data_IF_851680786594
#
_entry.id   IF_851680786594
#
_cell.length_a   1.000
_cell.length_b   1.000
_cell.length_c   1.000
_cell.angle_alpha   90.00
_cell.angle_beta   90.00
_cell.angle_gamma   90.00
#
_symmetry.space_group_name_H-M   'P 1'
#
loop_
_entity.id
_entity.type
_entity.pdbx_description
1 polymer ?
#
# COMPACT_ATOMS: atom_id res chain seq x y z
N UNK A 1 13.01 -1.41 8.05
CA UNK A 1 12.12 -2.76 8.93
C UNK A 1 12.13 -1.93 10.21
N UNK A 2 11.09 -2.02 11.20
CA UNK A 2 10.92 -1.99 12.38
C UNK A 2 11.77 -3.51 12.94
N UNK A 3 12.60 -3.05 14.29
CA UNK A 3 13.22 -3.90 14.74
C UNK A 3 12.89 -3.94 16.47
N UNK A 4 12.45 -4.28 17.07
CA UNK A 4 12.91 -4.79 18.48
C UNK A 4 14.16 -4.58 19.21
N UNK A 5 14.69 -3.12 19.75
CA UNK A 5 15.98 -3.11 19.71
C UNK A 5 15.96 -2.94 21.66
N UNK A 6 17.04 -3.57 21.95
CA UNK A 6 17.13 -4.01 23.92
C UNK A 6 18.13 -3.38 24.11
N UNK A 7 18.37 -2.44 25.69
CA UNK A 7 18.99 -1.61 26.01
C UNK A 7 19.60 -1.34 27.59
N UNK A 8 20.64 -1.39 28.16
CA UNK A 8 20.50 -1.11 29.59
C UNK A 8 20.15 0.05 29.96
N UNK A 9 20.25 1.64 28.98
CA UNK A 9 19.83 2.36 29.11
C UNK A 9 18.71 3.03 28.16
N UNK A 10 17.86 3.61 28.86
CA UNK A 10 17.35 4.48 27.56
C UNK A 10 18.03 5.28 26.53
N UNK A 11 17.81 4.87 25.59
CA UNK A 11 18.27 5.45 24.28
C UNK A 11 17.57 6.71 24.02
N UNK A 12 18.24 7.74 23.08
CA UNK A 12 17.33 8.45 22.23
C UNK A 12 16.55 8.35 20.94
N UNK A 13 15.44 9.06 21.48
CA UNK A 13 14.53 8.58 19.90
C UNK A 13 14.88 8.86 18.93
N UNK A 14 16.26 9.78 18.45
CA UNK A 14 16.97 10.24 17.53
C UNK A 14 18.64 10.12 17.60
N UNK A 15 19.17 9.11 16.86
CA UNK A 15 20.19 9.36 17.26
C UNK A 15 21.14 9.34 15.30
N UNK A 16 21.92 9.83 15.62
CA UNK A 16 22.51 10.30 14.06
C UNK A 16 24.06 9.94 14.21
N UNK A 17 25.10 9.40 13.41
CA UNK A 17 26.38 8.89 12.95
C UNK A 17 26.67 9.28 11.65
N UNK A 18 27.79 10.39 11.98
CA UNK A 18 28.57 9.93 10.45
C UNK A 18 29.47 9.48 10.47
N UNK A 19 29.37 8.82 9.08
CA UNK A 19 30.79 7.68 8.77
C UNK A 19 31.49 8.28 8.10
N UNK A 20 31.47 9.11 7.82
CA UNK A 20 32.97 9.91 7.07
C UNK A 20 33.16 9.61 6.11
N UNK A 21 32.61 8.93 5.23
CA UNK A 21 32.59 8.70 3.81
C UNK A 21 31.35 9.55 2.58
N UNK A 22 30.53 10.35 3.56
CA UNK A 22 29.78 11.77 3.14
C UNK A 22 28.51 10.65 2.76
N UNK A 23 28.37 9.39 4.18
CA UNK A 23 26.88 8.85 4.30
C UNK A 23 26.49 9.21 6.23
N UNK A 24 25.69 9.71 6.62
CA UNK A 24 25.25 9.19 7.95
C UNK A 24 24.28 8.00 8.06
N UNK A 25 24.81 7.40 9.08
CA UNK A 25 23.62 6.17 9.78
C UNK A 25 22.55 6.71 10.69
N UNK A 26 21.43 6.89 10.65
CA UNK A 26 20.25 6.86 10.99
C UNK A 26 19.88 6.37 11.88
N UNK A 27 19.21 6.11 13.41
CA UNK A 27 18.52 5.57 13.70
C UNK A 27 17.14 6.27 14.73
N UNK A 28 15.77 6.21 14.28
CA UNK A 28 14.26 6.41 14.97
C UNK A 28 14.20 5.46 16.00
N UNK A 29 13.77 5.81 17.15
CA UNK A 29 13.59 4.72 17.95
C UNK A 29 11.80 5.61 18.53
N UNK A 30 11.06 4.68 19.01
CA UNK A 30 9.78 5.09 19.79
C UNK A 30 9.17 3.84 20.47
N UNK A 31 8.29 4.35 21.75
CA UNK A 31 7.50 3.10 22.51
C UNK A 31 9.08 2.51 22.78
N UNK A 32 9.19 3.63 24.19
CA UNK A 32 10.11 2.99 25.11
C UNK A 32 9.67 2.80 26.33
N UNK A 33 9.97 0.88 26.56
CA UNK A 33 9.84 0.55 27.99
C UNK A 33 10.47 0.05 28.51
N UNK A 34 10.95 -0.02 29.96
CA UNK A 34 11.40 0.40 31.31
C UNK A 34 10.60 -1.11 31.54
N UNK A 35 11.95 -2.61 31.44
CA UNK A 35 11.37 -3.52 31.98
C UNK A 35 12.70 -4.23 33.08
N UNK A 36 12.34 -5.25 33.45
CA UNK A 36 12.91 -5.87 34.90
C UNK A 36 13.22 -7.13 34.47
N UNK A 37 14.31 -7.94 34.15
CA UNK A 37 14.97 -8.84 34.46
C UNK A 37 14.65 -9.77 35.67
N UNK A 38 14.26 -10.88 35.79
CA UNK A 38 14.49 -11.34 37.12
C UNK A 38 15.57 -12.06 36.96
N UNK A 39 16.98 -12.66 37.81
CA UNK A 39 18.13 -12.85 37.47
C UNK A 39 17.47 -14.17 38.65
N UNK A 40 17.16 -14.37 39.12
CA UNK A 40 16.72 -15.55 39.96
C UNK A 40 16.93 -15.19 41.42
N UNK A 41 17.30 -15.97 42.26
CA UNK A 41 16.99 -15.81 43.95
C UNK A 41 18.29 -15.30 44.44
N UNK A 42 19.50 -15.19 43.91
CA UNK A 42 20.60 -14.66 44.20
C UNK A 42 21.43 -13.62 43.29
N UNK A 43 20.56 -13.20 42.32
CA UNK A 43 21.22 -11.51 41.72
C UNK A 43 20.02 -10.53 41.59
N UNK A 44 20.59 -9.52 41.83
CA UNK A 44 19.71 -8.27 41.46
C UNK A 44 18.81 -8.11 40.38
N UNK A 45 17.19 -7.92 40.35
CA UNK A 45 16.90 -7.46 39.24
C UNK A 45 17.60 -6.37 38.10
N UNK A 46 18.14 -6.75 37.68
CA UNK A 46 18.43 -6.38 36.23
C UNK A 46 17.39 -5.06 35.26
N UNK A 47 16.99 -3.49 35.34
CA UNK A 47 16.66 -3.13 34.48
C UNK A 47 17.41 -2.84 32.66
N UNK A 48 16.30 -2.98 32.42
CA UNK A 48 16.77 -2.86 30.72
C UNK A 48 15.16 -1.99 29.63
N UNK A 49 15.58 -1.58 28.75
CA UNK A 49 14.67 -0.84 27.95
C UNK A 49 14.73 -1.51 26.72
N UNK A 50 13.40 -1.58 26.24
CA UNK A 50 12.74 -2.06 24.86
C UNK A 50 12.69 -0.74 24.21
N UNK A 51 12.61 -0.79 22.62
CA UNK A 51 11.96 0.46 21.86
C UNK A 51 11.34 -0.78 20.50
N UNK A 52 10.71 -0.20 19.98
CA UNK A 52 10.80 -0.24 18.09
C UNK A 52 11.37 0.52 17.71
N UNK A 53 12.03 -0.13 17.02
CA UNK A 53 13.43 0.49 16.03
C UNK A 53 13.73 0.92 14.59
N UNK A 54 13.93 1.77 14.13
CA UNK A 54 14.39 1.80 12.23
C UNK A 54 15.20 2.59 12.10
N UNK A 55 16.19 1.84 11.40
CA UNK A 55 17.47 2.10 11.04
C UNK A 55 17.70 2.40 9.05
N UNK A 56 18.53 3.43 8.86
CA UNK A 56 18.84 3.45 7.41
C UNK A 56 19.82 4.51 7.73
N UNK A 57 20.44 4.40 6.16
CA UNK A 57 21.77 5.42 5.20
C UNK A 57 21.45 6.57 4.70
N UNK A 58 21.54 7.72 5.01
CA UNK A 58 21.06 8.59 4.96
C UNK A 58 22.39 9.29 3.95
N UNK A 59 22.12 10.17 2.55
CA UNK A 59 23.35 10.78 2.05
C UNK A 59 23.74 11.95 2.60
N UNK A 60 24.80 12.44 2.06
CA UNK A 60 25.11 13.57 3.39
C UNK A 60 25.78 13.81 5.17
N UNK A 61 25.75 14.42 5.69
CA UNK A 61 25.68 14.86 6.57
C UNK A 61 24.46 15.29 7.42
N UNK A 62 23.81 14.10 7.63
CA UNK A 62 22.26 14.86 8.68
C UNK A 62 22.54 15.17 10.13
N UNK A 63 21.44 15.93 10.30
CA UNK A 63 21.98 16.46 11.67
C UNK A 63 20.67 15.72 12.28
N UNK A 64 20.83 15.52 14.08
CA UNK A 64 20.04 15.15 15.00
C UNK A 64 18.49 15.80 14.49
N UNK A 65 18.65 17.70 14.73
CA UNK A 65 17.91 18.78 14.51
C UNK A 65 16.93 18.06 13.55
N UNK A 66 17.24 17.88 11.97
CA UNK A 66 16.52 18.10 10.78
C UNK A 66 15.78 16.21 11.23
N UNK A 67 16.60 15.33 11.47
CA UNK A 67 16.25 14.15 11.86
C UNK A 67 14.78 14.19 12.76
N UNK A 68 14.61 14.51 13.79
CA UNK A 68 13.70 14.76 15.00
C UNK A 68 12.45 15.70 14.33
N UNK A 69 13.24 16.66 13.27
CA UNK A 69 11.90 17.36 12.67
C UNK A 69 11.17 16.64 11.56
N UNK A 70 11.92 15.80 10.86
CA UNK A 70 11.37 14.76 10.39
C UNK A 70 10.91 13.27 10.69
N UNK A 71 10.75 13.02 11.46
CA UNK A 71 10.77 11.68 12.48
C UNK A 71 9.67 11.05 12.31
N UNK A 72 8.47 11.37 12.23
CA UNK A 72 7.13 10.42 11.42
C UNK A 72 7.55 10.64 10.22
N UNK A 73 7.95 11.20 9.52
CA UNK A 73 7.70 10.88 7.81
C UNK A 73 9.24 9.87 7.46
N UNK A 74 10.15 10.06 7.85
CA UNK A 74 11.10 9.00 7.59
C UNK A 74 11.15 7.88 8.18
N UNK A 75 10.03 7.62 9.34
CA UNK A 75 9.77 6.53 10.03
C UNK A 75 8.88 6.00 9.29
N UNK A 76 7.81 6.25 8.78
CA UNK A 76 6.73 5.79 7.71
C UNK A 76 7.82 5.07 6.61
N UNK A 77 8.38 6.12 5.77
CA UNK A 77 9.44 5.85 4.84
C UNK A 77 10.07 4.54 5.04
N UNK A 78 10.76 4.49 6.15
CA UNK A 78 11.95 3.22 6.40
C UNK A 78 11.25 1.84 7.13
N UNK A 79 10.17 1.96 7.49
CA UNK A 79 9.63 1.22 8.60
C UNK A 79 9.76 -0.17 7.93
N UNK A 80 9.29 -0.81 6.61
CA UNK A 80 9.72 -1.85 5.98
C UNK A 80 10.67 -1.78 4.94
N UNK A 81 11.93 -1.08 5.51
CA UNK A 81 13.37 -1.24 4.46
C UNK A 81 14.17 -2.44 5.03
N UNK A 82 14.40 -2.90 3.60
CA UNK A 82 14.83 -4.87 3.49
C UNK A 82 14.03 -5.75 3.88
N UNK A 83 12.88 -5.16 4.40
CA UNK A 83 11.57 -6.77 3.89
C UNK A 83 11.24 -7.12 2.43
N UNK A 84 11.00 -8.21 2.25
CA UNK A 84 10.94 -8.58 0.85
C UNK A 84 9.22 -7.92 0.37
N UNK A 85 9.29 -7.62 -0.58
CA UNK A 85 7.99 -6.67 -1.16
C UNK A 85 6.53 -7.97 -1.27
N UNK A 86 7.00 -9.14 -1.43
CA UNK A 86 5.96 -10.01 -1.23
C UNK A 86 5.55 -10.12 -0.07
N UNK A 87 6.34 -9.98 1.82
CA UNK A 87 5.54 -9.97 2.83
C UNK A 87 4.97 -8.71 3.24
N UNK A 88 5.57 -7.44 3.07
CA UNK A 88 4.73 -6.39 2.67
C UNK A 88 3.65 -5.91 1.55
N UNK A 89 3.40 -6.80 0.85
CA UNK A 89 2.07 -7.23 0.12
C UNK A 89 1.09 -7.85 0.70
N UNK A 90 2.02 -8.95 1.61
CA UNK A 90 1.20 -9.84 2.02
C UNK A 90 0.40 -9.15 3.21
N UNK A 91 1.20 -8.56 4.29
CA UNK A 91 0.39 -8.12 5.15
C UNK A 91 -0.62 -6.80 4.43
N UNK A 92 -0.07 -6.13 3.82
CA UNK A 92 -1.22 -5.12 3.00
C UNK A 92 -2.49 -6.04 2.32
N UNK A 93 -2.71 -7.08 1.63
CA UNK A 93 -3.48 -8.00 1.51
C UNK A 93 -4.52 -8.51 3.08
N UNK A 94 -3.80 -9.09 3.81
CA UNK A 94 -4.04 -9.51 5.05
C UNK A 94 -5.14 -8.21 5.73
N UNK A 95 -4.70 -7.00 5.54
CA UNK A 95 -5.53 -6.29 6.42
C UNK A 95 -5.96 -5.19 5.37
N UNK A 96 -6.27 -5.58 4.12
CA UNK A 96 -7.07 -5.32 3.32
C UNK A 96 -8.86 -6.31 3.01
N UNK A 97 -8.15 -7.46 3.28
CA UNK A 97 -9.00 -8.15 3.90
C UNK A 97 -9.85 -8.41 5.02
N UNK A 98 -9.48 -8.09 6.17
CA UNK A 98 -9.79 -7.76 7.20
C UNK A 98 -11.11 -6.47 7.80
N UNK A 99 -10.38 -5.41 6.64
CA UNK A 99 -10.98 -4.62 6.68
C UNK A 99 -12.30 -4.59 5.61
N UNK A 100 -12.17 -5.65 4.11
CA UNK A 100 -12.74 -6.29 3.78
C UNK A 100 -14.33 -6.67 4.30
N UNK A 101 -14.10 -7.83 5.31
CA UNK A 101 -14.67 -8.75 6.08
C UNK A 101 -15.27 -7.85 7.10
N UNK A 102 -14.36 -6.86 7.76
CA UNK A 102 -15.67 -6.03 8.97
C UNK A 102 -16.02 -4.52 7.97
N UNK A 103 -15.93 -4.33 6.76
CA UNK A 103 -17.07 -3.64 6.24
C UNK A 103 -18.61 -4.69 5.59
N UNK A 104 -18.35 -5.78 5.49
CA UNK A 104 -19.07 -6.33 4.50
C UNK A 104 -19.94 -6.71 5.66
N UNK A 105 -18.95 -7.11 7.29
CA UNK A 105 -19.68 -7.42 8.17
C UNK A 105 -20.91 -6.26 8.60
N UNK A 106 -20.45 -4.75 8.86
CA UNK A 106 -20.77 -3.71 9.62
C UNK A 106 -21.75 -3.00 8.39
N UNK A 107 -21.64 -3.47 7.41
CA UNK A 107 -22.15 -2.88 6.18
C UNK A 107 -21.48 -1.47 6.20
N UNK A 108 -22.23 -0.21 6.13
CA UNK A 108 -21.91 0.69 5.66
C UNK A 108 -21.82 1.79 6.78
N UNK A 109 -21.27 0.94 7.92
CA UNK A 109 -21.02 1.76 8.81
C UNK A 109 -19.70 2.95 8.95
N UNK A 110 -19.91 4.61 8.66
CA UNK A 110 -18.96 5.28 9.05
C UNK A 110 -17.91 5.21 9.43
N UNK A 111 -17.88 4.63 10.55
CA UNK A 111 -16.45 4.39 11.64
C UNK A 111 -15.53 3.43 10.87
N UNK A 112 -16.23 2.00 10.79
CA UNK A 112 -15.70 0.99 10.11
C UNK A 112 -15.31 1.39 8.42
N UNK A 113 -15.46 2.01 8.19
CA UNK A 113 -15.42 2.45 6.37
C UNK A 113 -13.79 3.65 6.49
N UNK A 114 -13.82 4.50 7.31
CA UNK A 114 -12.88 5.65 7.72
C UNK A 114 -11.57 4.55 8.03
N UNK A 115 -11.88 3.69 9.28
CA UNK A 115 -10.65 3.03 9.86
C UNK A 115 -9.96 1.96 8.69
N UNK A 116 -10.76 1.32 7.66
CA UNK A 116 -10.38 0.64 6.65
C UNK A 116 -9.81 2.07 5.45
N UNK A 117 -10.57 2.67 5.36
CA UNK A 117 -9.52 3.87 4.63
C UNK A 117 -8.09 3.87 5.09
N UNK A 118 -8.13 4.49 6.44
CA UNK A 118 -6.59 4.54 7.02
C UNK A 118 -5.83 3.26 6.71
N UNK A 119 -5.94 2.24 6.95
CA UNK A 119 -5.44 1.45 6.71
C UNK A 119 -4.53 0.89 5.48
N UNK A 120 -6.01 1.04 4.15
CA UNK A 120 -5.57 0.54 3.48
C UNK A 120 -4.76 1.74 1.71
N UNK A 121 -5.42 3.02 2.00
CA UNK A 121 -5.10 4.20 1.15
C UNK A 121 -3.27 4.44 1.71
N UNK A 122 -2.65 4.58 2.08
CA UNK A 122 -1.00 4.23 2.10
C UNK A 122 -0.56 3.48 1.66
N UNK A 123 -1.16 2.19 1.28
CA UNK A 123 -0.61 1.02 0.24
C UNK A 123 -1.01 1.37 -0.92
N UNK A 124 -1.99 1.95 -1.48
CA UNK A 124 -2.19 2.02 -2.66
C UNK A 124 -1.47 2.17 -4.06
N UNK A 125 0.23 2.75 -3.57
CA UNK A 125 0.66 2.68 -4.61
C UNK A 125 1.29 0.81 -5.15
N UNK A 126 1.76 0.07 -3.77
CA UNK A 126 1.98 -1.35 -4.36
C UNK A 126 1.06 -2.14 -4.55
N UNK A 127 -0.11 -1.90 -4.25
CA UNK A 127 -1.28 -2.35 -4.69
C UNK A 127 -0.82 -2.94 -6.08
N UNK A 128 -1.69 -4.05 -6.80
CA UNK A 128 -1.74 -4.64 -7.89
C UNK A 128 -3.34 -3.89 -7.97
N UNK A 129 -3.21 -3.50 -10.07
CA UNK A 129 -5.13 -3.41 -9.93
C UNK A 129 -5.71 -4.15 -9.28
N UNK A 130 -5.82 -5.82 -9.94
CA UNK A 130 -6.76 -6.92 -9.11
C UNK A 130 -6.78 -6.33 -7.42
N UNK A 131 -5.72 -6.40 -6.61
CA UNK A 131 -6.30 -5.84 -5.15
C UNK A 131 -6.98 -4.42 -5.16
N UNK A 132 -6.81 -3.43 -5.53
CA UNK A 132 -7.26 -2.20 -5.68
C UNK A 132 -8.68 -2.23 -6.05
N UNK A 133 -8.97 -3.28 -6.95
CA UNK A 133 -10.49 -3.74 -7.55
C UNK A 133 -11.04 -4.02 -6.46
N UNK A 134 -10.41 -4.99 -6.06
CA UNK A 134 -10.97 -5.91 -4.77
C UNK A 134 -11.53 -5.11 -3.56
N UNK A 135 -11.29 -3.74 -2.90
CA UNK A 135 -11.32 -2.94 -2.26
C UNK A 135 -11.82 -1.36 -2.52
N UNK A 136 -12.39 -1.88 -4.11
CA UNK A 136 -12.92 -0.32 -4.76
C UNK A 136 -13.92 0.48 -4.14
N UNK A 137 -14.63 0.20 -3.16
CA UNK A 137 -15.63 0.21 -1.93
C UNK A 137 -14.98 1.60 -1.06
N UNK A 138 -13.40 1.35 -0.61
CA UNK A 138 -12.35 2.07 0.37
C UNK A 138 -12.02 3.73 -0.59
N UNK A 139 -11.90 3.68 -2.06
CA UNK A 139 -11.61 3.97 -2.36
C UNK A 139 -12.23 5.73 -2.36
N UNK A 140 -11.67 6.93 -2.40
CA UNK A 140 -12.31 7.82 -1.97
C UNK A 140 -12.64 8.34 -3.92
N UNK A 141 -13.91 9.66 -4.03
CA UNK A 141 -14.14 9.98 -4.99
C UNK A 141 -13.62 11.54 -4.70
N UNK A 142 -12.74 11.68 -6.34
CA UNK A 142 -12.37 12.75 -6.91
C UNK A 142 -12.77 13.74 -7.74
N UNK A 143 -12.32 15.04 -7.77
CA UNK A 143 -13.05 16.08 -8.55
C UNK A 143 -11.99 16.69 -8.83
N UNK A 144 -11.89 17.53 -9.99
CA UNK A 144 -11.54 18.49 -10.85
C UNK A 144 -10.55 19.72 -9.69
N UNK A 145 -8.84 19.37 -9.41
CA UNK A 145 -8.64 20.84 -8.51
C UNK A 145 -8.22 19.53 -7.43
N UNK A 146 -8.45 18.51 -7.29
CA UNK A 146 -7.85 17.40 -6.57
C UNK A 146 -6.49 16.96 -6.28
N UNK A 147 -5.42 16.55 -5.55
CA UNK A 147 -4.10 15.80 -5.79
C UNK A 147 -4.40 14.01 -6.09
N UNK A 148 -3.65 13.60 -6.48
CA UNK A 148 -3.22 12.38 -6.76
C UNK A 148 -1.51 12.12 -7.49
N UNK A 149 -1.10 10.92 -6.89
CA UNK A 149 -0.24 10.32 -7.14
C UNK A 149 0.41 8.96 -7.92
N UNK A 150 1.17 8.59 -8.15
CA UNK A 150 1.13 7.32 -9.17
C UNK A 150 0.95 6.49 -7.65
N UNK A 151 -0.16 5.32 -8.85
CA UNK A 151 -0.75 4.33 -7.93
C UNK A 151 -2.17 4.41 -7.08
N UNK A 152 -2.15 5.32 -6.73
CA UNK A 152 -3.40 6.17 -6.42
C UNK A 152 -4.85 5.40 -7.07
N UNK A 153 -5.91 4.61 -6.25
CA UNK A 153 -6.71 4.91 -6.74
C UNK A 153 -7.76 5.27 -6.19
N UNK A 154 -9.03 5.51 -7.25
CA UNK A 154 -9.99 6.90 -6.91
C UNK A 154 -11.15 6.63 -7.60
N UNK A 155 -12.62 6.84 -7.30
CA UNK A 155 -13.34 7.30 -7.70
C UNK A 155 -13.65 8.68 -8.32
N UNK A 156 -14.02 8.66 -9.92
CA UNK A 156 -14.50 10.26 -10.78
C UNK A 156 -15.64 10.03 -11.40
N UNK A 157 -16.95 10.70 -11.33
CA UNK A 157 -18.11 10.24 -12.15
C UNK A 157 -18.44 8.68 -11.99
N UNK A 158 -18.24 8.39 -10.84
CA UNK A 158 -19.02 6.82 -10.82
C UNK A 158 -18.14 6.27 -11.38
N UNK A 159 -16.50 6.38 -12.10
CA UNK A 159 -15.77 5.13 -12.92
C UNK A 159 -14.48 5.50 -12.31
N UNK A 160 -13.91 4.07 -11.75
CA UNK A 160 -13.10 3.19 -11.19
C UNK A 160 -11.32 4.00 -11.85
N UNK A 161 -10.15 4.83 -11.28
CA UNK A 161 -9.19 4.91 -12.20
C UNK A 161 -7.99 4.81 -11.09
N UNK A 162 -6.88 4.75 -11.69
CA UNK A 162 -5.69 4.42 -10.56
C UNK A 162 -4.96 5.69 -11.80
N UNK A 163 -4.22 6.63 -10.69
CA UNK A 163 -2.66 7.52 -11.35
C UNK A 163 -1.95 6.74 -11.87
N UNK A 164 -1.28 7.36 -12.84
CA UNK A 164 -0.36 6.62 -13.98
C UNK A 164 1.14 7.61 -13.48
N UNK A 165 0.63 9.35 -12.85
CA UNK A 165 1.86 9.81 -12.97
C UNK A 165 2.54 10.51 -11.33
N UNK A 166 3.48 10.20 -11.35
CA UNK A 166 4.18 10.82 -10.26
C UNK A 166 3.43 11.72 -8.82
N UNK A 167 3.11 12.81 -9.47
CA UNK A 167 2.31 13.43 -8.74
C UNK A 167 1.81 14.21 -9.78
N UNK A 168 0.20 14.23 -9.78
CA UNK A 168 -1.03 15.22 -10.56
C UNK A 168 -1.95 15.79 -9.65
N UNK A 169 -2.46 17.41 -10.06
CA UNK A 169 -3.62 17.46 -9.59
C UNK A 169 -4.28 16.99 -10.86
N UNK A 170 -6.00 16.94 -10.70
CA UNK A 170 -6.87 16.50 -11.60
C UNK A 170 -7.34 18.43 -12.33
N UNK A 171 -7.04 18.64 -13.72
CA UNK A 171 -7.22 19.60 -14.23
C UNK A 171 -8.48 19.91 -15.02
N UNK A 172 -9.29 20.60 -15.14
CA UNK A 172 -10.05 20.81 -16.15
C UNK A 172 -9.51 20.86 -17.60
N UNK A 173 -10.13 19.65 -18.65
CA UNK A 173 -9.81 19.29 -19.99
C UNK A 173 -8.67 18.17 -19.69
N UNK A 174 -8.34 18.30 -18.82
CA UNK A 174 -7.72 16.76 -18.68
C UNK A 174 -8.33 15.92 -17.35
N UNK A 175 -9.25 15.72 -17.10
CA UNK A 175 -10.04 14.69 -16.35
C UNK A 175 -9.86 13.00 -16.55
N UNK A 176 -10.34 12.20 -15.63
CA UNK A 176 -10.24 10.87 -15.97
C UNK A 176 -10.38 10.48 -17.21
N UNK A 177 -12.12 11.05 -17.39
CA UNK A 177 -13.25 10.72 -18.44
C UNK A 177 -12.38 10.99 -19.79
N UNK A 178 -11.74 11.55 -20.07
CA UNK A 178 -11.11 12.48 -21.11
C UNK A 178 -10.02 10.98 -21.99
N UNK A 179 -10.21 9.98 -21.80
CA UNK A 179 -9.09 8.70 -22.37
C UNK A 179 -7.94 9.00 -22.66
N UNK A 180 -7.12 10.05 -21.33
CA UNK A 180 -5.94 10.03 -21.06
C UNK A 180 -4.80 8.92 -20.47
N UNK A 181 -4.69 7.90 -20.81
CA UNK A 181 -4.14 6.78 -20.33
C UNK A 181 -2.90 7.10 -20.20
N UNK A 182 -2.19 8.04 -20.33
CA UNK A 182 -0.65 8.84 -20.17
C UNK A 182 -1.11 8.95 -18.77
N UNK A 183 -2.14 9.52 -18.20
CA UNK A 183 -1.99 10.23 -16.98
C UNK A 183 -3.24 9.36 -15.62
N UNK A 184 -4.07 8.55 -16.56
CA UNK A 184 -4.87 7.95 -15.62
C UNK A 184 -5.28 6.37 -16.27
N UNK A 185 -5.19 5.73 -15.54
CA UNK A 185 -5.66 3.88 -15.96
C UNK A 185 -7.28 3.91 -15.42
N UNK A 186 -7.94 3.67 -16.74
CA UNK A 186 -9.58 2.98 -16.29
C UNK A 186 -9.41 1.62 -15.49
N UNK A 187 -10.20 1.69 -14.41
CA UNK A 187 -10.68 -0.12 -14.03
C UNK A 187 -11.72 -0.24 -14.07
N UNK A 188 -12.33 -1.25 -14.68
CA UNK A 188 -13.86 -1.44 -14.65
C UNK A 188 -13.83 -2.63 -14.02
N UNK A 189 -14.53 -2.53 -12.70
CA UNK A 189 -14.65 -3.14 -11.60
C UNK A 189 -16.34 -3.97 -11.38
N UNK A 190 -16.99 -5.24 -11.30
CA UNK A 190 -18.11 -5.84 -10.85
C UNK A 190 -17.93 -5.24 -9.71
N UNK A 191 -19.73 -5.09 -9.18
CA UNK A 191 -20.28 -5.04 -7.66
C UNK A 191 -19.46 -6.09 -6.36
N UNK A 192 -19.42 -6.84 -6.80
CA UNK A 192 -18.34 -8.15 -6.30
C UNK A 192 -16.84 -7.51 -5.86
N UNK A 193 -16.56 -6.84 -6.83
CA UNK A 193 -15.00 -6.42 -6.51
C UNK A 193 -14.36 -6.96 -7.27
N UNK A 194 -14.70 -7.60 -8.12
CA UNK A 194 -14.09 -8.56 -9.39
C UNK A 194 -13.58 -7.80 -10.51
N UNK A 195 -12.69 -7.74 -11.48
CA UNK A 195 -12.46 -6.57 -12.10
C UNK A 195 -13.42 -7.10 -13.93
N UNK A 196 -14.10 -6.59 -14.49
CA UNK A 196 -14.44 -6.77 -15.55
C UNK A 196 -13.78 -6.47 -16.96
N UNK A 197 -13.56 -8.07 -17.56
CA UNK A 197 -12.72 -7.51 -18.94
C UNK A 197 -12.72 -6.55 -19.83
N UNK A 198 -12.34 -5.60 -19.86
CA UNK A 198 -12.41 -4.56 -21.06
C UNK A 198 -11.44 -4.02 -21.76
N UNK A 199 -11.56 -4.23 -23.42
CA UNK A 199 -10.44 -4.15 -24.32
C UNK A 199 -10.04 -2.59 -24.17
N UNK A 200 -10.66 -1.88 -23.39
CA UNK A 200 -10.76 -0.15 -23.52
C UNK A 200 -9.16 -0.01 -21.92
N UNK A 201 -9.58 -1.04 -21.54
CA UNK A 201 -8.63 -0.86 -19.80
C UNK A 201 -7.38 -1.05 -20.25
N UNK A 202 -7.31 -2.08 -21.76
CA UNK A 202 -5.76 -2.38 -21.82
C UNK A 202 -4.74 -1.47 -21.99
N UNK A 203 -4.91 0.07 -22.55
CA UNK A 203 -4.74 0.97 -22.71
C UNK A 203 -3.80 2.14 -21.79
N UNK A 204 -2.60 2.32 -22.44
CA UNK A 204 -1.53 2.44 -21.31
C UNK A 204 -0.14 1.30 -21.12
N UNK A 205 0.29 1.79 -19.53
CA UNK A 205 1.25 0.92 -19.13
C UNK A 205 0.65 0.26 -17.48
N UNK A 206 -0.62 -0.25 -17.27
CA UNK A 206 -1.55 -0.58 -16.69
C UNK A 206 -1.27 -1.73 -15.93
N UNK A 207 -0.78 -2.61 -16.64
CA UNK A 207 -0.75 -4.10 -16.45
C UNK A 207 -1.81 -5.31 -15.89
N UNK A 208 -3.11 -4.69 -16.23
CA UNK A 208 -4.59 -4.96 -15.03
C UNK A 208 -4.85 -6.02 -15.19
N UNK A 209 -4.22 -6.93 -16.24
CA UNK A 209 -4.93 -8.73 -16.13
C UNK A 209 -3.82 -9.48 -16.23
N UNK A 210 -2.46 -9.60 -14.82
CA UNK A 210 -1.26 -10.14 -14.71
C UNK A 210 -2.01 -11.61 -14.61
N UNK A 211 -0.97 -12.57 -14.14
CA UNK A 211 -1.17 -13.83 -13.93
C UNK A 211 -1.78 -14.02 -12.38
N UNK A 212 -3.00 -14.92 -12.08
CA UNK A 212 -3.89 -14.77 -10.67
C UNK A 212 -5.24 -13.90 -11.24
N UNK A 213 -4.85 -12.69 -11.60
CA UNK A 213 -6.00 -11.58 -11.91
C UNK A 213 -7.87 -12.02 -12.12
N UNK A 214 -8.11 -12.30 -11.53
CA UNK A 214 -9.73 -12.41 -11.94
C UNK A 214 -10.36 -11.67 -12.67
N UNK A 215 -11.33 -11.98 -13.79
CA UNK A 215 -12.17 -10.77 -14.33
C UNK A 215 -13.20 -11.69 -14.65
N UNK A 216 -14.69 -10.82 -14.71
CA UNK A 216 -15.64 -11.59 -15.54
C UNK A 216 -15.40 -11.37 -17.02
N UNK A 217 -16.26 -11.75 -17.66
CA UNK A 217 -16.54 -11.73 -18.96
C UNK A 217 -17.92 -12.51 -19.80
N UNK A 218 -18.49 -11.81 -20.74
CA UNK A 218 -18.25 -9.92 -21.06
C UNK A 218 -18.82 -9.78 -20.67
N UNK A 219 -19.46 -9.48 -19.24
CA UNK A 219 -20.03 -8.06 -18.59
C UNK A 219 -19.56 -8.75 -17.06
N UNK A 220 -19.94 -7.72 -16.01
CA UNK A 220 -20.54 -8.09 -14.63
C UNK A 220 -21.07 -9.48 -14.12
N UNK A 221 -22.23 -9.69 -15.27
CA UNK A 221 -22.71 -10.89 -14.45
C UNK A 221 -22.45 -12.29 -15.38
N UNK A 222 -21.19 -12.20 -16.20
CA UNK A 222 -20.77 -12.85 -16.98
C UNK A 222 -19.74 -13.90 -15.86
N UNK A 223 -19.49 -15.25 -16.38
CA UNK A 223 -18.25 -16.24 -15.73
C UNK A 223 -16.90 -15.14 -15.28
N UNK A 224 -16.53 -15.62 -14.17
CA UNK A 224 -15.00 -15.32 -13.76
C UNK A 224 -13.93 -16.04 -14.77
N UNK A 225 -13.17 -15.52 -14.91
CA UNK A 225 -12.16 -15.95 -15.91
C UNK A 225 -10.68 -15.46 -14.76
N UNK A 226 -9.60 -16.93 -14.75
CA UNK A 226 -8.03 -16.36 -13.92
C UNK A 226 -7.07 -16.33 -15.37
N UNK A 227 -6.71 -14.83 -15.15
CA UNK A 227 -5.13 -14.55 -16.18
C UNK A 227 -4.12 -15.54 -15.76
N UNK A 228 -3.56 -16.47 -16.74
CA UNK A 228 -2.34 -17.50 -16.47
C UNK A 228 -1.03 -16.50 -17.03
N UNK A 229 -1.03 -15.71 -16.65
CA UNK A 229 0.22 -14.17 -17.67
C UNK A 229 0.15 -13.27 -17.31
N UNK A 230 1.52 -13.07 -17.13
CA UNK A 230 1.61 -11.32 -17.24
C UNK A 230 1.13 -10.21 -18.15
N UNK A 231 0.48 -9.54 -17.91
CA UNK A 231 0.03 -8.75 -19.12
C UNK A 231 -1.18 -8.98 -19.62
N UNK A 232 -1.90 -9.61 -19.22
CA UNK A 232 -2.99 -10.60 -20.67
C UNK A 232 -4.03 -9.84 -21.27
N UNK A 233 -3.66 -9.08 -22.52
CA UNK A 233 -4.90 -8.89 -23.02
C UNK A 233 -5.25 -9.14 -24.38
N UNK A 234 -5.45 -10.59 -23.94
CA UNK A 234 -6.96 -11.23 -24.55
C UNK A 234 -7.56 -11.40 -24.25
N UNK A 235 -8.56 -11.65 -25.38
CA UNK A 235 -10.30 -11.75 -24.29
C UNK A 235 -10.34 -13.01 -24.07
N UNK A 236 -11.15 -12.97 -22.31
CA UNK A 236 -11.13 -14.40 -21.83
C UNK A 236 -11.99 -15.07 -23.18
N UNK A 237 -11.91 -16.50 -22.61
CA UNK A 237 -12.34 -17.69 -23.30
C UNK A 237 -11.73 -17.73 -24.85
N UNK A 238 -11.45 -17.11 -25.02
CA UNK A 238 -10.46 -16.91 -26.62
C UNK A 238 -9.46 -17.93 -26.92
N UNK A 239 -8.51 -18.25 -25.52
CA UNK A 239 -7.33 -19.00 -25.86
C UNK A 239 -6.72 -20.00 -24.29
N UNK A 240 -5.63 -20.01 -24.63
CA UNK A 240 -5.01 -20.83 -23.41
C UNK A 240 -5.03 -19.99 -22.18
N UNK A 241 -4.90 -18.67 -21.99
CA UNK A 241 -4.64 -17.98 -21.33
C UNK A 241 -5.61 -17.48 -20.43
N UNK A 242 -6.84 -17.64 -20.35
CA UNK A 242 -7.21 -17.65 -19.39
C UNK A 242 -8.32 -18.84 -19.15
N UNK A 243 -8.00 -19.23 -17.85
CA UNK A 243 -8.57 -20.29 -17.07
C UNK A 243 -10.22 -20.04 -16.56
N UNK A 244 -10.89 -20.82 -16.89
CA UNK A 244 -12.42 -20.97 -16.17
C UNK A 244 -12.77 -20.78 -14.68
N UNK A 245 -13.16 -19.97 -13.86
CA UNK A 245 -12.76 -20.23 -12.28
C UNK A 245 -14.08 -20.96 -11.70
N UNK A 246 -13.45 -22.06 -10.81
CA UNK A 246 -14.70 -23.21 -10.25
C UNK A 246 -15.17 -22.24 -9.27
N UNK A 247 -16.60 -22.52 -9.53
CA UNK A 247 -17.54 -21.85 -8.71
C UNK A 247 -17.41 -22.22 -7.38
#
# INVERSE_FOLDING_TARGET
>A
MIVKSCSSDRQDDVSVIDRGDGFSEVWLRRNHVEDAADNGPEGPATTFWTCDEVSFVARGQASVAEVTARFDELWEAHRDDGRPAEEVAAEARAAAEEAREAAEMAGTDPQVMAFARMAVIPMAADMTVAEGASVSILWPEKRVGDAVKLGDFFWFGGELYRCNQPELTITAGQEPDKGLPALYGHVTVAPDGVLVWDADDLTGATDIYNTGARAHYPDADGPVYVSKRVGNTSTPGTDEWWALAEG
#
